data_IF_497315569508
#
_entry.id   IF_497315569508
#
_cell.length_a   1.000
_cell.length_b   1.000
_cell.length_c   1.000
_cell.angle_alpha   90.00
_cell.angle_beta   90.00
_cell.angle_gamma   90.00
#
_symmetry.space_group_name_H-M   'P 1'
#
loop_
_entity.id
_entity.type
_entity.pdbx_description
1 polymer ?
#
# COMPACT_ATOMS: atom_id res chain seq x y z
N UNK A 1 20.01 27.07 0.65
CA UNK A 1 19.68 26.01 1.15
C UNK A 1 18.76 25.63 3.03
N UNK A 2 18.95 26.38 3.43
CA UNK A 2 18.54 26.64 4.63
C UNK A 2 17.21 27.71 4.89
N UNK A 3 17.31 28.63 3.68
CA UNK A 3 15.91 29.14 3.48
C UNK A 3 14.50 29.09 2.60
N UNK A 4 15.19 28.03 1.47
CA UNK A 4 14.89 27.30 0.86
C UNK A 4 13.70 26.02 1.67
N UNK A 5 14.27 25.78 2.26
CA UNK A 5 13.81 24.65 3.68
C UNK A 5 12.52 25.45 4.66
N UNK A 6 12.52 26.19 5.09
CA UNK A 6 12.04 27.26 5.61
C UNK A 6 10.70 27.58 4.83
N UNK A 7 10.60 28.08 3.56
CA UNK A 7 9.73 28.51 2.67
C UNK A 7 8.95 27.68 1.97
N UNK A 8 9.30 26.73 1.92
CA UNK A 8 8.65 25.29 1.24
C UNK A 8 8.22 25.01 0.02
N UNK A 9 9.34 25.78 -0.35
CA UNK A 9 9.52 26.33 -1.82
C UNK A 9 10.89 25.38 -3.03
N UNK A 10 10.57 24.21 -3.10
CA UNK A 10 11.43 23.28 -3.47
C UNK A 10 10.68 21.60 -3.64
N UNK A 11 11.38 21.04 -3.90
CA UNK A 11 10.98 19.64 -4.41
C UNK A 11 10.25 18.87 -2.52
N UNK A 12 10.73 19.63 -1.54
CA UNK A 12 10.04 19.12 -0.14
C UNK A 12 8.40 19.46 -0.49
N UNK A 13 8.05 20.64 -1.18
CA UNK A 13 6.89 21.23 -1.00
C UNK A 13 5.76 19.84 -1.92
N UNK A 14 6.56 19.50 -2.65
CA UNK A 14 6.17 18.05 -3.37
C UNK A 14 5.89 17.05 -3.02
N UNK A 15 6.84 16.80 -2.48
CA UNK A 15 7.10 15.62 -1.76
C UNK A 15 5.88 15.78 -0.49
N UNK A 16 5.67 16.47 -0.19
CA UNK A 16 4.48 16.74 1.41
C UNK A 16 3.20 16.55 0.49
N UNK A 17 2.94 17.23 -0.40
CA UNK A 17 1.87 17.04 -1.18
C UNK A 17 1.49 15.36 -1.76
N UNK A 18 2.73 14.44 -2.27
CA UNK A 18 2.56 13.37 -2.92
C UNK A 18 2.32 12.17 -1.53
N UNK A 19 3.14 12.79 -0.30
CA UNK A 19 2.61 12.39 0.84
C UNK A 19 1.72 12.30 1.15
N UNK A 20 0.84 13.43 0.94
CA UNK A 20 -0.52 13.60 1.84
C UNK A 20 -2.00 12.94 0.57
N UNK A 21 -1.63 12.74 -0.33
CA UNK A 21 -2.59 12.00 -1.03
C UNK A 21 -2.67 10.05 -0.91
N UNK A 22 -1.33 10.45 -0.72
CA UNK A 22 -0.98 8.81 -0.09
C UNK A 22 -1.80 8.37 1.28
N UNK A 23 -1.39 9.77 2.50
CA UNK A 23 -2.18 9.39 3.75
C UNK A 23 -3.84 10.09 3.17
N UNK A 24 -4.48 10.62 2.36
CA UNK A 24 -5.89 10.43 2.17
C UNK A 24 -5.89 8.93 1.64
N UNK A 25 -5.51 7.99 0.42
CA UNK A 25 -6.08 7.03 0.01
C UNK A 25 -6.10 5.97 1.19
N UNK A 26 -5.15 6.34 2.13
CA UNK A 26 -4.73 5.16 3.75
C UNK A 26 -5.65 5.51 4.36
N UNK A 27 -6.50 6.66 4.46
CA UNK A 27 -7.66 6.52 5.19
C UNK A 27 -9.05 6.50 4.74
N UNK A 28 -9.28 6.76 3.34
CA UNK A 28 -10.08 6.21 3.04
C UNK A 28 -9.98 4.80 2.47
N UNK A 29 -9.43 4.19 2.18
CA UNK A 29 -9.35 2.69 2.41
C UNK A 29 -9.62 1.94 4.50
N UNK A 30 -9.06 2.78 4.98
CA UNK A 30 -9.13 1.96 6.48
C UNK A 30 -11.09 2.65 6.85
N UNK A 31 -11.52 3.30 6.18
CA UNK A 31 -12.73 3.81 6.59
C UNK A 31 -13.28 2.73 5.50
N UNK A 32 -13.49 2.24 4.31
CA UNK A 32 -14.13 1.23 4.03
C UNK A 32 -14.35 0.34 3.99
N UNK A 33 -12.77 -0.44 4.77
CA UNK A 33 -12.94 -1.70 5.53
C UNK A 33 -13.04 -1.87 6.78
N UNK A 34 -13.44 -0.73 7.71
CA UNK A 34 -14.27 -0.70 8.96
C UNK A 34 -15.89 -0.27 8.44
N UNK A 35 -16.43 -0.19 7.55
CA UNK A 35 -17.62 -0.07 6.81
C UNK A 35 -18.05 -1.30 6.79
N UNK A 36 -17.13 -1.77 5.77
CA UNK A 36 -17.66 -3.49 5.47
C UNK A 36 -17.48 -4.41 6.33
N UNK A 37 -17.18 -4.33 7.64
CA UNK A 37 -16.52 -5.40 8.63
C UNK A 37 -17.71 -6.39 9.23
N UNK A 38 -18.98 -6.08 8.18
CA UNK A 38 -20.02 -7.29 8.51
C UNK A 38 -20.00 -8.38 7.11
N UNK A 39 -19.39 -8.51 6.31
CA UNK A 39 -19.84 -9.35 5.01
C UNK A 39 -18.62 -10.05 4.55
N UNK A 40 -17.92 -9.37 3.93
CA UNK A 40 -16.88 -10.07 2.70
C UNK A 40 -14.92 -9.41 2.84
N UNK A 41 -15.17 -8.16 3.45
CA UNK A 41 -14.37 -7.42 3.53
C UNK A 41 -13.17 -7.81 5.04
N UNK A 42 -14.05 -8.73 5.94
CA UNK A 42 -13.13 -9.17 7.12
C UNK A 42 -11.76 -9.97 6.91
N UNK A 43 -11.78 -11.15 5.17
CA UNK A 43 -10.65 -11.46 4.70
C UNK A 43 -9.66 -10.63 3.98
N UNK A 44 -9.93 -9.06 4.19
CA UNK A 44 -8.33 -8.20 3.93
C UNK A 44 -7.83 -8.44 4.92
N UNK A 45 -6.27 -8.05 4.59
CA UNK A 45 -5.27 -8.47 5.20
C UNK A 45 -5.36 -7.25 6.90
N UNK A 46 -5.69 -5.89 6.30
CA UNK A 46 -5.92 -5.40 7.45
C UNK A 46 -7.53 -5.45 7.92
N UNK A 47 -8.35 -5.98 7.78
CA UNK A 47 -9.89 -6.95 8.30
C UNK A 47 -8.93 -7.67 9.03
N UNK A 48 -8.50 -8.97 8.75
CA UNK A 48 -7.76 -9.67 9.96
C UNK A 48 -7.04 -8.90 10.76
N UNK A 49 -6.39 -7.78 11.15
CA UNK A 49 -5.43 -7.07 11.67
C UNK A 49 -6.38 -7.14 12.50
N UNK A 50 -7.42 -6.03 12.11
CA UNK A 50 -8.57 -5.58 13.36
C UNK A 50 -9.57 -6.59 13.77
N UNK A 51 -9.53 -7.90 13.56
CA UNK A 51 -10.47 -8.88 13.85
C UNK A 51 -9.41 -9.43 14.70
N UNK A 52 -8.43 -9.79 14.62
CA UNK A 52 -7.07 -10.29 15.48
C UNK A 52 -7.20 -9.04 17.14
N UNK A 53 -7.14 -8.09 16.35
CA UNK A 53 -7.18 -7.15 17.57
C UNK A 53 -8.43 -7.00 18.39
N UNK A 54 -9.66 -6.94 18.23
CA UNK A 54 -10.54 -6.93 18.83
C UNK A 54 -10.54 -8.62 19.65
N UNK A 55 -10.36 -9.38 18.95
CA UNK A 55 -10.50 -10.43 19.95
C UNK A 55 -9.36 -11.05 21.29
N UNK A 56 -8.36 -9.99 21.15
CA UNK A 56 -7.20 -9.83 22.01
C UNK A 56 -7.46 -8.81 22.76
N UNK A 57 -8.85 -8.27 23.04
CA UNK A 57 -9.17 -6.92 23.92
C UNK A 57 -8.20 -5.50 23.60
N UNK A 58 -7.67 -5.69 22.34
CA UNK A 58 -7.00 -4.34 22.01
C UNK A 58 -7.48 -3.43 20.83
N UNK A 59 -8.12 -2.06 20.70
CA UNK A 59 -8.34 -1.30 19.60
C UNK A 59 -7.07 -0.96 19.28
N UNK A 60 -6.94 -1.27 17.90
CA UNK A 60 -6.10 -0.28 17.43
C UNK A 60 -6.70 1.42 16.56
N UNK A 61 -5.56 1.66 17.21
CA UNK A 61 -5.92 3.45 16.97
C UNK A 61 -6.19 3.68 15.28
N UNK A 62 -6.98 4.71 15.07
CA UNK A 62 -6.62 5.36 13.55
C UNK A 62 -5.70 5.15 12.75
N UNK A 63 -4.88 6.21 13.62
CA UNK A 63 -3.82 6.22 12.95
C UNK A 63 -2.43 5.33 12.78
N UNK A 64 -2.58 4.02 13.84
CA UNK A 64 -1.74 3.03 13.74
C UNK A 64 -2.19 2.24 12.37
N UNK A 65 -3.42 2.24 12.15
CA UNK A 65 -3.82 1.26 11.48
C UNK A 65 -3.95 1.86 9.84
N UNK A 66 -3.92 3.47 9.43
CA UNK A 66 -3.10 4.23 8.55
C UNK A 66 -1.83 4.09 8.25
N UNK A 67 -1.21 4.21 9.31
CA UNK A 67 0.44 3.96 9.77
C UNK A 67 1.15 2.50 8.76
N UNK A 68 0.05 1.82 9.14
CA UNK A 68 0.21 0.43 8.71
C UNK A 68 0.27 0.04 7.49
N UNK A 69 -1.29 0.63 6.83
CA UNK A 69 -1.19 0.55 5.41
C UNK A 69 -0.22 0.95 4.73
N UNK A 70 -0.14 2.76 5.16
CA UNK A 70 1.49 3.11 4.28
C UNK A 70 2.32 2.46 4.12
N UNK A 71 2.50 1.75 5.13
CA UNK A 71 4.06 1.20 5.23
C UNK A 71 4.34 -0.15 4.41
N UNK A 72 2.84 -0.76 4.00
CA UNK A 72 2.93 -1.74 3.01
C UNK A 72 2.70 -1.28 2.09
N UNK A 73 2.48 -0.11 1.31
CA UNK A 73 1.87 0.16 0.56
C UNK A 73 3.65 1.18 -0.24
N UNK A 74 4.47 1.52 0.73
CA UNK A 74 5.32 2.00 0.41
C UNK A 74 6.04 0.77 0.16
N UNK A 75 6.53 -0.18 0.77
CA UNK A 75 7.53 -0.89 0.81
C UNK A 75 7.12 -2.18 -0.37
N UNK A 76 5.91 -2.18 -0.56
CA UNK A 76 5.50 -3.24 -1.79
C UNK A 76 5.31 -2.68 -3.16
N UNK A 77 4.93 -1.25 -3.04
CA UNK A 77 4.52 -0.54 -4.73
C UNK A 77 5.84 -0.65 -5.63
N UNK A 78 6.85 -0.19 -5.01
CA UNK A 78 8.42 -0.21 -6.39
C UNK A 78 8.98 -1.29 -6.50
N UNK A 79 8.71 -2.02 -4.86
CA UNK A 79 9.62 -3.52 -5.39
C UNK A 79 8.74 -4.50 -6.18
N UNK A 80 7.38 -4.71 -5.87
CA UNK A 80 6.95 -5.27 -6.88
C UNK A 80 6.63 -4.66 -8.40
N UNK A 81 6.63 -3.63 -8.68
CA UNK A 81 6.19 -3.01 -9.83
C UNK A 81 7.75 -3.62 -10.44
N UNK A 82 8.81 -3.36 -10.19
CA UNK A 82 10.57 -3.14 -10.27
C UNK A 82 10.42 -5.25 -10.58
N UNK A 83 9.87 -6.28 -10.18
CA UNK A 83 9.46 -7.09 -9.78
C UNK A 83 9.16 -7.75 -11.33
N UNK A 84 7.95 -7.20 -11.39
CA UNK A 84 6.55 -7.35 -12.19
C UNK A 84 7.61 -7.22 -14.02
N UNK A 85 8.28 -6.13 -13.76
CA UNK A 85 8.62 -5.56 -15.06
C UNK A 85 10.06 -6.24 -15.43
N UNK A 86 10.41 -7.06 -14.42
CA UNK A 86 11.98 -8.04 -14.72
C UNK A 86 11.24 -9.34 -15.31
N UNK A 87 9.70 -9.62 -14.69
CA UNK A 87 9.16 -10.89 -15.17
C UNK A 87 8.87 -11.02 -16.49
N UNK A 88 8.12 -10.05 -16.64
CA UNK A 88 7.39 -9.42 -17.95
C UNK A 88 8.90 -9.50 -19.45
N UNK A 89 9.96 -8.55 -19.09
CA UNK A 89 10.83 -8.78 -19.52
C UNK A 89 11.57 -10.07 -19.87
N UNK A 90 10.98 -10.76 -18.89
CA UNK A 90 12.09 -12.43 -18.88
C UNK A 90 11.42 -13.07 -19.54
N UNK A 91 9.91 -12.99 -19.34
CA UNK A 91 8.83 -13.83 -19.77
C UNK A 91 8.55 -13.89 -21.58
N UNK A 92 8.97 -12.59 -22.08
CA UNK A 92 9.14 -12.24 -23.42
C UNK A 92 10.42 -12.40 -24.60
N UNK A 93 11.70 -13.01 -23.78
CA UNK A 93 12.52 -13.02 -24.07
C UNK A 93 12.46 -14.59 -24.21
N UNK A 94 11.80 -15.61 -23.14
CA UNK A 94 11.51 -16.68 -23.45
C UNK A 94 10.32 -17.36 -23.62
N UNK A 95 10.07 -17.57 -25.06
CA UNK A 95 8.80 -17.94 -25.87
C UNK A 95 8.62 -19.63 -24.95
N UNK A 96 9.66 -20.32 -24.51
CA UNK A 96 9.49 -21.32 -24.16
C UNK A 96 8.63 -21.46 -22.15
N UNK A 97 8.81 -20.54 -21.82
CA UNK A 97 8.38 -20.15 -20.49
C UNK A 97 7.05 -19.12 -20.91
N UNK A 98 7.09 -18.69 -21.68
CA UNK A 98 5.29 -17.87 -22.12
C UNK A 98 4.16 -19.30 -22.30
N UNK A 99 4.82 -19.81 -23.57
CA UNK A 99 3.86 -21.46 -23.99
C UNK A 99 3.70 -22.24 -22.55
N UNK A 100 4.17 -21.96 -21.52
CA UNK A 100 4.20 -23.19 -20.37
C UNK A 100 3.57 -22.44 -19.81
N UNK A 101 3.21 -21.30 -19.40
CA UNK A 101 2.74 -19.90 -18.46
C UNK A 101 1.11 -20.22 -18.53
N UNK A 102 1.17 -20.01 -20.37
CA UNK A 102 -0.01 -19.63 -21.10
C UNK A 102 -1.40 -21.07 -21.08
N UNK A 103 -0.22 -22.30 -21.05
CA UNK A 103 -0.86 -23.65 -21.19
C UNK A 103 -0.92 -24.27 -19.75
N UNK A 104 -0.88 -23.26 -18.07
CA UNK A 104 -1.20 -23.46 -16.89
C UNK A 104 -2.60 -22.94 -16.71
#
# INVERSE_FOLDING_TARGET
>A
WRLTRWLGVGQEGQARSHFKALQEYSYETVQMLKADTSGETGDSFIGLFVQSAKKNGTAFDDRYLKDLVLNFLIAGRDTTAQSMSWILGLVTQHPEVEKKIVAE
#
